data_IF_705116905270
#
_entry.id   IF_705116905270
#
_cell.length_a   1.000
_cell.length_b   1.000
_cell.length_c   1.000
_cell.angle_alpha   90.00
_cell.angle_beta   90.00
_cell.angle_gamma   90.00
#
_symmetry.space_group_name_H-M   'P 1'
#
loop_
_entity.id
_entity.type
_entity.pdbx_description
1 polymer ?
#
# COMPACT_ATOMS: atom_id res chain seq x y z
N UNK A 1 18.22 -13.94 9.45
CA UNK A 1 17.19 -13.25 8.59
C UNK A 1 16.24 -14.17 8.62
N UNK A 2 14.96 -13.53 9.44
CA UNK A 2 13.70 -14.15 9.51
C UNK A 2 12.82 -14.61 7.95
N UNK A 3 12.96 -16.02 7.71
CA UNK A 3 12.10 -16.71 7.10
C UNK A 3 11.18 -15.25 6.09
N UNK A 4 11.39 -14.94 5.03
CA UNK A 4 10.95 -14.50 3.92
C UNK A 4 9.22 -14.87 4.33
N UNK A 5 8.69 -14.32 4.95
CA UNK A 5 7.47 -14.62 5.02
C UNK A 5 6.44 -14.89 4.03
N UNK A 6 5.52 -16.02 4.30
CA UNK A 6 4.96 -16.41 3.32
C UNK A 6 3.88 -15.54 2.31
N UNK A 7 3.60 -15.03 1.60
CA UNK A 7 2.77 -13.94 1.08
C UNK A 7 1.98 -13.07 1.37
N UNK A 8 1.00 -14.93 1.63
CA UNK A 8 -0.67 -14.87 2.35
C UNK A 8 -0.40 -14.30 3.83
N UNK A 9 0.87 -15.07 4.83
CA UNK A 9 1.41 -14.42 6.14
C UNK A 9 1.71 -13.46 6.20
N UNK A 10 2.39 -12.39 5.03
CA UNK A 10 2.68 -11.02 5.00
C UNK A 10 1.23 -10.26 5.21
N UNK A 11 -0.06 -10.46 3.66
CA UNK A 11 -0.45 -9.78 3.81
C UNK A 11 -1.69 -9.93 4.80
N UNK A 12 -1.60 -10.89 5.74
CA UNK A 12 -2.64 -11.50 7.38
C UNK A 12 -1.95 -10.16 8.25
N UNK A 13 -0.71 -9.89 8.18
CA UNK A 13 0.31 -8.88 9.21
C UNK A 13 -0.04 -7.92 8.76
N UNK A 14 -0.08 -7.43 7.39
CA UNK A 14 -0.34 -5.78 6.77
C UNK A 14 -1.31 -5.86 7.42
N UNK A 15 -2.54 -6.63 7.23
CA UNK A 15 -4.10 -6.35 7.16
C UNK A 15 -4.27 -6.00 8.93
N UNK A 16 -4.03 -7.09 9.79
CA UNK A 16 -4.16 -6.81 10.97
C UNK A 16 -3.43 -5.54 11.56
N UNK A 17 -2.27 -4.91 11.11
CA UNK A 17 -1.90 -3.60 11.29
C UNK A 17 -2.26 -2.39 11.04
N UNK A 18 -3.31 -2.68 10.14
CA UNK A 18 -4.01 -1.66 9.89
C UNK A 18 -5.38 -1.24 9.63
N UNK A 19 -5.78 -2.66 10.59
CA UNK A 19 -7.53 -2.68 11.06
C UNK A 19 -7.58 -1.85 12.36
N UNK A 20 -6.29 -1.75 13.11
CA UNK A 20 -6.19 -0.55 14.31
C UNK A 20 -6.85 0.62 13.77
N UNK A 21 -6.92 1.60 15.11
CA UNK A 21 -7.44 3.06 14.98
C UNK A 21 -5.91 3.82 14.63
N UNK A 22 -4.93 3.35 15.34
CA UNK A 22 -3.35 4.09 14.93
C UNK A 22 -3.19 3.55 13.52
N UNK A 23 -3.12 2.28 13.18
CA UNK A 23 -2.67 1.64 11.72
C UNK A 23 -3.54 2.48 10.76
N UNK A 24 -4.96 3.05 10.97
CA UNK A 24 -5.71 3.44 10.02
C UNK A 24 -5.63 5.36 10.23
N UNK A 25 -5.08 5.55 11.32
CA UNK A 25 -4.54 7.22 11.51
C UNK A 25 -3.32 7.02 10.67
N UNK A 26 -2.28 6.39 10.48
CA UNK A 26 -0.88 6.03 10.25
C UNK A 26 -1.48 5.96 8.17
N UNK A 27 -2.19 5.32 8.21
CA UNK A 27 -2.55 5.07 6.72
C UNK A 27 -3.24 6.25 6.37
N UNK A 28 -3.95 7.28 6.75
CA UNK A 28 -4.42 8.08 6.34
C UNK A 28 -3.29 9.58 5.85
N UNK A 29 -2.22 9.70 6.93
CA UNK A 29 -1.50 10.27 6.88
C UNK A 29 -0.69 10.00 5.19
N UNK A 30 -0.13 8.31 5.31
CA UNK A 30 0.60 7.76 4.30
C UNK A 30 -0.05 8.48 3.22
N UNK A 31 -1.34 8.38 2.89
CA UNK A 31 -2.28 8.81 1.32
C UNK A 31 -1.65 10.39 1.25
N UNK A 32 -2.12 11.08 2.19
CA UNK A 32 -1.94 12.17 2.09
C UNK A 32 -0.52 12.38 1.59
N UNK A 33 0.51 12.04 2.19
CA UNK A 33 1.99 12.00 1.84
C UNK A 33 2.28 11.65 0.56
N UNK A 34 1.76 10.47 0.37
CA UNK A 34 2.13 9.68 -1.23
C UNK A 34 1.34 9.78 -2.40
N UNK A 35 0.91 11.20 -2.53
CA UNK A 35 0.06 11.91 -3.81
C UNK A 35 -1.07 10.58 -4.07
N UNK A 36 -1.85 9.78 -2.80
CA UNK A 36 -2.33 8.69 -3.41
C UNK A 36 -3.64 9.64 -4.36
N UNK A 37 -4.58 10.81 -3.53
CA UNK A 37 -5.79 11.11 -4.04
C UNK A 37 -5.52 12.53 -4.99
N UNK A 38 -4.18 12.66 -5.38
CA UNK A 38 -3.67 14.24 -5.80
C UNK A 38 -2.28 13.69 -7.21
N UNK A 39 -2.24 14.80 -8.39
CA UNK A 39 -1.43 14.65 -8.86
C UNK A 39 0.45 14.51 -8.51
N UNK A 40 0.99 13.60 -9.00
CA UNK A 40 2.65 13.42 -8.49
C UNK A 40 3.36 14.87 -9.11
N UNK A 41 2.88 14.97 -10.03
CA UNK A 41 3.23 15.98 -10.95
C UNK A 41 4.11 17.39 -10.14
N UNK A 42 4.97 17.37 -10.94
CA UNK A 42 5.91 18.85 -10.81
C UNK A 42 6.35 19.24 -11.46
N UNK A 43 6.66 20.63 -11.64
CA UNK A 43 8.03 21.43 -12.31
C UNK A 43 9.36 21.35 -12.15
N UNK A 44 9.46 20.68 -10.86
CA UNK A 44 10.97 20.11 -10.30
C UNK A 44 11.25 19.34 -11.07
N UNK A 45 12.65 19.36 -11.60
CA UNK A 45 13.40 18.53 -12.12
C UNK A 45 13.36 17.52 -10.49
N UNK A 46 13.18 15.91 -11.03
CA UNK A 46 13.11 15.01 -9.75
C UNK A 46 11.65 14.93 -8.99
N UNK A 47 11.07 15.47 -9.08
CA UNK A 47 10.05 15.86 -7.89
C UNK A 47 9.28 14.93 -8.26
N UNK A 48 8.79 14.31 -9.58
CA UNK A 48 7.36 13.75 -9.76
C UNK A 48 8.31 12.59 -9.93
N UNK A 49 9.64 12.25 -9.92
CA UNK A 49 9.93 11.02 -9.25
C UNK A 49 9.72 10.54 -8.40
N UNK A 50 10.13 11.22 -7.50
CA UNK A 50 10.43 11.28 -5.75
C UNK A 50 8.61 10.82 -5.52
N UNK A 51 7.93 11.42 -5.93
CA UNK A 51 6.23 11.63 -5.78
C UNK A 51 5.70 10.18 -6.40
N UNK A 52 6.30 9.94 -7.12
CA UNK A 52 6.11 8.20 -7.78
C UNK A 52 6.13 7.50 -7.50
N UNK A 53 7.48 7.49 -6.35
CA UNK A 53 8.47 6.52 -5.67
C UNK A 53 7.40 6.26 -4.39
N UNK A 54 6.74 7.52 -3.21
CA UNK A 54 6.21 7.67 -2.45
C UNK A 54 4.87 6.96 -3.06
N UNK A 55 4.18 7.29 -3.95
CA UNK A 55 2.73 6.77 -4.23
C UNK A 55 3.17 5.40 -4.59
N UNK A 56 3.76 4.70 -5.65
CA UNK A 56 4.00 3.01 -5.30
C UNK A 56 4.20 2.89 -3.37
N UNK A 57 4.33 3.07 -2.87
CA UNK A 57 4.47 2.46 -1.56
C UNK A 57 2.89 2.33 -1.00
N UNK A 58 2.54 3.80 -1.24
CA UNK A 58 0.84 3.51 -0.51
C UNK A 58 0.22 2.71 -0.89
N UNK A 59 0.28 2.86 -3.14
CA UNK A 59 -0.12 1.34 -3.27
C UNK A 59 -0.01 0.12 -2.91
N UNK A 60 0.94 -0.05 -2.83
CA UNK A 60 1.73 -1.22 -2.32
C UNK A 60 1.27 -1.80 -0.98
N UNK A 61 1.17 -0.65 0.03
CA UNK A 61 0.75 -0.72 1.29
C UNK A 61 -0.99 -1.43 1.42
N UNK A 62 -1.60 -0.46 0.08
CA UNK A 62 -3.06 -0.54 0.15
C UNK A 62 -3.54 -2.01 -0.45
N UNK A 63 -2.65 -2.53 -1.74
CA UNK A 63 -3.02 -3.58 -2.26
C UNK A 63 -2.51 -4.89 -1.12
N UNK A 64 -1.55 -4.74 0.05
CA UNK A 64 -1.44 -5.75 1.10
C UNK A 64 -2.44 -5.67 2.25
N UNK A 65 -3.45 -4.73 2.07
CA UNK A 65 -4.51 -4.95 3.02
C UNK A 65 -5.81 -5.25 2.48
N UNK A 66 -6.12 -5.39 1.03
CA UNK A 66 -7.11 -5.18 0.53
C UNK A 66 -7.20 -6.85 0.69
N UNK A 67 -9.02 -7.55 0.82
CA UNK A 67 -8.95 -8.51 1.11
C UNK A 67 -9.70 -9.25 -0.20
N UNK A 68 -9.51 -8.77 -1.15
CA UNK A 68 -9.32 -9.17 -2.35
C UNK A 68 -8.19 -9.70 -3.21
N UNK A 69 -6.79 -9.08 -2.51
CA UNK A 69 -5.71 -10.08 -3.28
C UNK A 69 -5.58 -11.10 -2.43
N UNK A 70 -4.63 -11.69 -3.13
CA UNK A 70 -3.96 -13.57 -2.76
C UNK A 70 -5.61 -13.96 -2.74
N UNK A 71 -6.51 -13.74 -3.16
CA UNK A 71 -8.09 -14.75 -3.12
C UNK A 71 -7.44 -15.73 -4.38
N UNK A 72 -7.48 -16.86 -5.09
CA UNK A 72 -7.70 -17.52 -6.23
C UNK A 72 -8.54 -16.92 -6.91
N UNK A 73 -8.54 -16.64 -8.23
CA UNK A 73 -9.52 -15.97 -9.17
C UNK A 73 -10.09 -17.79 -9.46
N UNK A 74 -10.92 -18.40 -8.63
CA UNK A 74 -11.56 -19.63 -8.86
C UNK A 74 -13.29 -18.78 -9.27
N UNK A 75 -13.77 -18.84 -10.56
CA UNK A 75 -14.85 -18.46 -11.35
C UNK A 75 -14.77 -17.14 -11.65
N UNK A 76 -14.49 -17.32 -12.80
CA UNK A 76 -14.49 -16.71 -14.10
C UNK A 76 -14.64 -17.68 -14.95
N UNK A 77 -16.26 -18.16 -14.94
CA UNK A 77 -16.52 -19.13 -16.21
C UNK A 77 -17.43 -18.41 -17.05
#
# INVERSE_FOLDING_TARGET
>A
MPDAANPLELHRAYKRLFECADGQTVMADLERRGCFLHSSFSTDKGRTAFNEGRRSLVLHMKHMIDETNFIPKENER
#
